data_IF_845216812913
#
_entry.id   IF_845216812913
#
_cell.length_a   1.000
_cell.length_b   1.000
_cell.length_c   1.000
_cell.angle_alpha   90.00
_cell.angle_beta   90.00
_cell.angle_gamma   90.00
#
_symmetry.space_group_name_H-M   'P 1'
#
loop_
_entity.id
_entity.type
_entity.pdbx_description
1 polymer ?
#
# COMPACT_ATOMS: atom_id res chain seq x y z
N UNK A 1 15.37 22.62 -3.61
CA UNK A 1 14.30 21.91 -3.58
C UNK A 1 13.50 22.71 -2.71
N UNK A 2 12.06 23.14 -2.94
CA UNK A 2 11.20 23.73 -2.28
C UNK A 2 10.30 22.72 -1.23
N UNK A 3 10.22 23.31 0.18
CA UNK A 3 8.93 22.59 1.11
C UNK A 3 7.96 23.38 1.76
N UNK A 4 7.01 22.85 1.23
CA UNK A 4 5.36 23.02 1.60
C UNK A 4 5.15 22.02 2.97
N UNK A 5 5.37 22.98 4.20
CA UNK A 5 4.63 22.51 5.95
C UNK A 5 3.11 22.76 5.35
N UNK A 6 2.77 21.88 6.34
CA UNK A 6 1.00 22.12 6.80
C UNK A 6 0.11 22.20 5.37
N UNK A 7 0.41 21.72 3.89
CA UNK A 7 0.00 21.75 2.94
C UNK A 7 -0.89 20.65 2.93
N UNK A 8 -2.19 21.18 1.86
CA UNK A 8 -3.44 20.15 1.80
C UNK A 8 -3.02 20.40 0.10
N UNK A 9 -3.02 19.39 -0.87
CA UNK A 9 -3.48 18.92 -1.84
C UNK A 9 -5.02 19.66 -2.42
N UNK A 10 -5.78 20.19 -2.94
CA UNK A 10 -6.72 20.34 -3.19
C UNK A 10 -7.08 19.50 -4.60
N UNK A 11 -6.47 19.81 -5.54
CA UNK A 11 -6.68 19.27 -7.20
C UNK A 11 -5.58 19.60 -7.50
N UNK A 12 -5.26 18.37 -8.90
CA UNK A 12 -4.02 18.28 -9.47
C UNK A 12 -4.63 18.91 -11.13
N UNK A 13 -4.17 20.16 -11.57
CA UNK A 13 -4.64 20.88 -12.88
C UNK A 13 -3.88 20.11 -13.66
N UNK A 14 -4.98 19.62 -15.09
CA UNK A 14 -4.50 19.36 -16.48
C UNK A 14 -4.63 20.14 -17.75
N UNK A 15 -4.22 20.01 -18.58
CA UNK A 15 -4.83 20.04 -20.17
C UNK A 15 -5.82 19.31 -20.77
N UNK A 16 -6.05 18.42 -20.29
CA UNK A 16 -6.59 16.84 -21.22
C UNK A 16 -5.07 16.20 -21.60
N UNK A 17 -4.09 16.55 -22.27
CA UNK A 17 -3.06 15.80 -22.49
C UNK A 17 -2.19 15.16 -21.25
N UNK A 18 -1.51 16.40 -20.77
CA UNK A 18 -0.64 15.84 -19.38
C UNK A 18 -0.95 16.90 -17.90
N UNK A 19 -0.36 16.84 -17.03
CA UNK A 19 -0.45 17.61 -15.66
C UNK A 19 0.13 18.88 -16.04
N UNK A 20 -0.71 19.92 -15.36
CA UNK A 20 0.10 21.62 -15.73
C UNK A 20 0.25 21.93 -14.13
N UNK A 21 -0.21 21.30 -13.03
CA UNK A 21 -0.19 22.25 -11.86
C UNK A 21 -0.38 21.62 -11.29
N UNK A 22 -0.52 22.31 -9.50
CA UNK A 22 -1.18 21.45 -8.46
C UNK A 22 -1.67 23.14 -8.28
N UNK A 23 -2.99 22.68 -7.55
CA UNK A 23 -3.49 23.87 -6.24
C UNK A 23 -3.69 22.76 -4.93
N UNK A 24 -2.73 24.05 -3.89
CA UNK A 24 -2.73 23.24 -3.02
C UNK A 24 -3.03 24.60 -1.26
N UNK A 25 -3.14 24.41 -0.43
CA UNK A 25 -4.03 25.18 0.59
C UNK A 25 -3.28 25.06 1.89
N UNK A 26 -2.51 26.16 2.50
CA UNK A 26 -1.88 25.84 3.16
C UNK A 26 -2.89 26.18 4.43
N UNK A 27 -2.78 24.92 5.53
CA UNK A 27 -3.96 24.96 6.74
C UNK A 27 -3.69 25.47 8.10
N UNK A 28 -2.81 26.56 7.78
CA UNK A 28 -2.17 27.79 8.89
C UNK A 28 -2.97 28.73 8.46
N UNK A 29 -2.71 29.19 7.36
CA UNK A 29 -3.12 30.63 6.73
C UNK A 29 -4.45 30.32 6.14
N UNK A 30 -5.07 29.22 5.15
CA UNK A 30 -5.76 28.87 4.46
C UNK A 30 -5.87 29.86 3.28
N UNK A 31 -4.39 30.06 3.14
CA UNK A 31 -4.49 30.54 1.55
C UNK A 31 -4.13 29.71 0.80
N UNK A 32 -4.47 29.89 -0.63
CA UNK A 32 -4.46 28.73 -1.80
C UNK A 32 -3.97 29.32 -3.03
N UNK A 33 -2.87 28.94 -3.12
CA UNK A 33 -1.84 28.53 -4.42
C UNK A 33 -1.95 27.42 -5.41
N UNK A 34 -1.62 27.93 -6.49
CA UNK A 34 -1.19 27.45 -8.13
C UNK A 34 -0.16 26.78 -7.84
N UNK A 35 0.58 25.60 -7.96
CA UNK A 35 2.33 25.52 -8.42
C UNK A 35 2.19 24.99 -9.80
N UNK A 36 2.84 25.05 -10.96
CA UNK A 36 2.98 24.81 -12.20
C UNK A 36 3.90 23.76 -12.05
N UNK A 37 3.52 22.90 -12.68
CA UNK A 37 4.78 21.52 -12.56
C UNK A 37 4.35 20.62 -14.05
N UNK A 38 5.12 20.11 -13.94
CA UNK A 38 4.95 18.94 -15.29
C UNK A 38 5.02 17.43 -14.83
N UNK A 39 4.67 16.85 -13.83
CA UNK A 39 4.30 15.75 -13.07
C UNK A 39 4.17 16.04 -11.58
N UNK A 40 3.91 14.89 -11.24
CA UNK A 40 3.22 14.66 -9.56
C UNK A 40 4.24 13.23 -8.75
N UNK A 41 4.70 12.99 -8.11
CA UNK A 41 4.75 12.01 -7.34
C UNK A 41 4.09 11.88 -6.15
N UNK A 42 2.93 10.84 -6.43
CA UNK A 42 2.38 10.71 -5.14
C UNK A 42 2.88 9.52 -4.00
N UNK A 43 2.80 10.05 -2.67
CA UNK A 43 3.67 9.20 -1.84
C UNK A 43 2.97 9.64 -0.02
N UNK A 44 1.55 9.42 -0.50
CA UNK A 44 1.10 9.91 1.12
C UNK A 44 0.83 8.88 1.68
N UNK A 45 1.11 7.60 1.67
CA UNK A 45 1.24 6.25 2.39
C UNK A 45 0.59 5.18 1.40
N UNK A 46 0.56 4.04 2.03
CA UNK A 46 -0.04 2.78 1.14
C UNK A 46 -1.65 2.52 1.68
N UNK A 47 -2.06 1.71 0.85
CA UNK A 47 -3.63 1.34 0.70
C UNK A 47 -3.57 -0.52 0.39
N UNK A 48 -3.82 -1.22 1.05
CA UNK A 48 -3.27 -2.66 0.65
C UNK A 48 -4.71 -2.83 -0.46
N UNK A 49 -4.64 -3.28 -1.38
CA UNK A 49 -5.13 -3.84 -2.45
C UNK A 49 -5.89 -5.30 -2.08
N UNK A 50 -6.58 -5.52 -0.78
CA UNK A 50 -6.93 -6.24 -0.55
C UNK A 50 -8.43 -6.68 -0.33
N UNK A 51 -9.30 -5.20 -0.83
CA UNK A 51 -10.26 -5.34 -0.66
C UNK A 51 -11.40 -6.59 -1.49
N UNK A 52 -10.73 -7.20 -2.18
CA UNK A 52 -11.90 -8.66 -2.82
C UNK A 52 -11.50 -9.43 -1.65
N UNK A 53 -10.58 -9.65 -0.81
CA UNK A 53 -10.28 -11.24 0.06
C UNK A 53 -10.85 -10.58 1.47
N UNK A 54 -11.67 -9.30 2.05
CA UNK A 54 -11.72 -8.82 3.18
C UNK A 54 -12.85 -9.86 3.62
N UNK A 55 -13.86 -10.27 3.03
CA UNK A 55 -14.78 -11.39 2.94
C UNK A 55 -13.92 -13.04 2.99
N UNK A 56 -13.18 -13.05 2.99
CA UNK A 56 -12.45 -14.66 2.83
C UNK A 56 -11.24 -14.71 4.11
N UNK A 57 -10.55 -13.16 4.19
CA UNK A 57 -9.47 -13.89 4.95
C UNK A 57 -9.56 -12.51 6.09
N UNK A 58 -8.77 -12.61 7.29
CA UNK A 58 -8.91 -11.68 8.53
C UNK A 58 -7.59 -10.27 7.98
N UNK A 59 -8.65 -9.37 8.16
CA UNK A 59 -7.24 -8.07 7.49
C UNK A 59 -7.63 -7.05 9.04
N UNK A 60 -6.50 -6.29 9.04
CA UNK A 60 -6.13 -5.34 10.11
C UNK A 60 -7.31 -4.01 9.94
N UNK A 61 -7.19 -2.68 10.55
CA UNK A 61 -7.88 -1.79 10.51
C UNK A 61 -7.36 -1.01 9.19
N UNK A 62 -6.18 -1.17 8.61
CA UNK A 62 -5.65 -0.64 7.56
C UNK A 62 -5.93 -1.20 6.51
N UNK A 63 -6.74 -2.72 6.58
CA UNK A 63 -6.98 -3.86 5.23
C UNK A 63 -5.75 -4.54 4.72
N UNK A 64 -4.64 -3.94 5.76
CA UNK A 64 -3.30 -5.36 5.22
C UNK A 64 -3.82 -6.82 5.69
N UNK A 65 -3.91 -7.86 5.19
CA UNK A 65 -4.32 -9.04 5.61
C UNK A 65 -3.23 -9.67 6.43
N UNK A 66 -4.01 -10.04 7.84
CA UNK A 66 -3.38 -10.48 8.51
C UNK A 66 -2.46 -11.99 8.75
N UNK A 67 -1.06 -12.02 8.88
CA UNK A 67 -0.30 -13.47 8.47
C UNK A 67 0.54 -13.50 9.85
N UNK A 68 1.15 -15.11 9.69
CA UNK A 68 1.86 -15.30 11.06
C UNK A 68 2.90 -15.25 10.37
N UNK A 69 4.57 -15.69 11.04
CA UNK A 69 5.91 -15.56 10.76
C UNK A 69 5.75 -16.30 9.24
N UNK A 70 4.81 -17.28 9.02
CA UNK A 70 5.21 -18.18 8.07
C UNK A 70 3.91 -17.63 6.77
N UNK A 71 3.63 -16.76 6.56
CA UNK A 71 2.81 -16.10 6.06
C UNK A 71 1.83 -16.91 5.51
N UNK A 72 0.90 -17.36 6.78
CA UNK A 72 -0.06 -17.92 6.51
C UNK A 72 -1.49 -17.20 7.23
N UNK A 73 -2.19 -17.12 6.67
CA UNK A 73 -3.57 -16.11 7.00
C UNK A 73 -4.44 -17.32 8.04
N UNK A 74 -5.61 -16.61 8.01
CA UNK A 74 -6.41 -17.21 9.03
C UNK A 74 -7.20 -18.58 8.35
N UNK A 75 -7.26 -18.27 6.93
CA UNK A 75 -7.70 -19.63 6.35
C UNK A 75 -6.57 -20.89 6.00
N UNK A 76 -6.99 -21.91 6.29
CA UNK A 76 -5.77 -22.92 5.61
C UNK A 76 -5.64 -23.09 4.59
N UNK A 77 -4.61 -23.29 3.56
CA UNK A 77 -4.35 -23.32 1.93
C UNK A 77 -4.35 -21.58 1.90
N UNK A 78 -4.37 -20.47 2.60
CA UNK A 78 -4.09 -19.53 1.65
C UNK A 78 -3.13 -18.46 2.69
N UNK A 79 -2.26 -18.27 1.90
CA UNK A 79 -1.03 -17.35 2.22
C UNK A 79 -1.25 -16.02 1.49
N UNK A 80 -0.08 -15.12 2.40
CA UNK A 80 -0.46 -13.63 1.59
C UNK A 80 1.03 -13.22 2.07
N UNK A 81 1.82 -12.07 1.51
CA UNK A 81 2.90 -11.89 0.88
C UNK A 81 3.30 -10.55 0.83
N UNK A 82 4.25 -9.74 1.07
CA UNK A 82 4.45 -7.97 0.55
C UNK A 82 3.67 -7.38 1.16
N UNK A 83 3.47 -6.55 0.69
CA UNK A 83 2.59 -4.99 1.04
C UNK A 83 1.12 -5.34 1.10
N UNK A 84 0.37 -5.95 0.90
CA UNK A 84 -0.59 -6.65 1.01
C UNK A 84 -1.07 -6.84 2.34
N UNK A 85 0.27 -7.71 3.30
CA UNK A 85 0.28 -7.86 4.16
C UNK A 85 0.58 -7.36 5.36
N UNK A 86 0.34 -7.80 6.85
CA UNK A 86 0.74 -7.25 8.05
C UNK A 86 2.53 -7.32 8.22
N UNK A 87 3.08 -7.41 7.12
CA UNK A 87 4.96 -7.09 6.92
C UNK A 87 4.92 -6.15 7.58
N UNK A 88 5.97 -5.64 8.15
CA UNK A 88 6.33 -4.36 8.70
C UNK A 88 6.74 -3.42 7.87
N UNK A 89 7.74 -4.11 6.81
CA UNK A 89 8.42 -3.02 6.44
C UNK A 89 7.90 -3.44 4.35
N UNK A 90 7.33 -2.27 3.92
CA UNK A 90 6.88 -2.27 2.17
C UNK A 90 8.22 -2.02 1.92
N UNK A 91 8.85 -2.97 1.02
CA UNK A 91 10.32 -2.87 0.38
C UNK A 91 10.29 -3.86 -0.85
N UNK A 92 10.45 -3.83 -2.43
CA UNK A 92 10.21 -4.63 -2.94
C UNK A 92 11.18 -5.75 -2.47
N UNK A 93 12.02 -6.10 -2.28
CA UNK A 93 13.24 -6.63 -1.54
C UNK A 93 12.64 -7.83 -0.30
N UNK A 94 12.03 -7.44 0.32
CA UNK A 94 10.95 -7.65 1.44
C UNK A 94 9.73 -8.30 0.56
N UNK A 95 9.03 -8.26 -0.12
CA UNK A 95 8.19 -8.57 -0.78
C UNK A 95 8.25 -10.07 -1.52
N UNK A 96 9.62 -9.77 -2.20
CA UNK A 96 10.35 -10.79 -2.70
C UNK A 96 10.54 -12.11 -1.80
N UNK A 97 11.53 -12.02 -0.19
CA UNK A 97 11.65 -12.79 0.42
C UNK A 97 10.26 -12.88 1.18
N UNK A 98 9.23 -12.51 1.31
CA UNK A 98 8.05 -12.85 1.72
C UNK A 98 7.29 -14.02 1.30
N UNK A 99 7.23 -13.36 -0.19
CA UNK A 99 6.74 -14.37 -2.01
C UNK A 99 7.28 -15.76 -1.51
N UNK A 100 8.63 -15.95 -1.64
CA UNK A 100 9.76 -17.19 -1.28
C UNK A 100 9.09 -17.86 0.01
N UNK A 101 8.95 -17.17 1.25
CA UNK A 101 8.35 -17.87 2.28
C UNK A 101 7.35 -18.22 2.13
N UNK A 102 6.45 -17.20 1.76
CA UNK A 102 5.28 -18.50 1.46
C UNK A 102 4.71 -19.62 0.65
N UNK A 103 5.30 -19.94 -0.48
CA UNK A 103 5.84 -20.50 -1.32
C UNK A 103 6.28 -21.93 -0.59
N UNK A 104 7.24 -21.60 0.21
CA UNK A 104 8.04 -22.84 0.96
C UNK A 104 6.95 -23.23 2.22
N UNK A 105 6.51 -22.55 2.57
CA UNK A 105 5.35 -22.80 3.93
C UNK A 105 4.03 -23.48 3.21
N UNK A 106 3.45 -22.80 2.07
CA UNK A 106 2.33 -23.67 1.24
C UNK A 106 2.65 -25.09 0.88
N UNK A 107 4.23 -25.58 0.53
CA UNK A 107 4.86 -26.90 0.13
C UNK A 107 4.59 -27.56 1.24
N UNK A 108 5.59 -26.58 2.85
CA UNK A 108 5.29 -27.88 3.33
C UNK A 108 3.81 -28.10 4.37
N UNK A 109 3.32 -27.03 3.90
CA UNK A 109 1.94 -27.64 4.78
C UNK A 109 1.56 -28.50 4.17
N UNK A 110 1.52 -28.61 2.89
CA UNK A 110 0.69 -29.46 1.82
C UNK A 110 1.61 -30.97 2.02
N UNK A 111 3.08 -31.00 2.65
CA UNK A 111 3.77 -32.45 2.43
C UNK A 111 3.32 -32.87 4.29
N UNK A 112 3.00 -31.99 4.42
CA UNK A 112 2.91 -32.73 5.85
C UNK A 112 0.83 -32.76 6.36
N UNK A 113 0.23 -32.67 5.06
CA UNK A 113 -1.43 -33.10 5.22
C UNK A 113 -2.19 -32.20 5.73
N UNK A 114 -1.45 -30.78 6.45
CA UNK A 114 -2.24 -29.53 6.96
C UNK A 114 -3.33 -29.04 6.13
N UNK A 115 -2.86 -29.21 4.46
CA UNK A 115 -4.01 -28.41 3.11
C UNK A 115 -4.10 -29.54 2.88
#
# INVERSE_FOLDING_TARGET
VEVFVNSQTLEVIGNGDKVTGIRVKDRTTEEVRTIELDGIFVQIGLMPNSGVFREVVDTNRMGEIAIDTHCRTNIPGIYAAGDVSTVPYKQIIIAMGEGAKAALSAFEDRMRGAI
#
